data_IF_494387563841
#
_entry.id   IF_494387563841
#
_cell.length_a   1.000
_cell.length_b   1.000
_cell.length_c   1.000
_cell.angle_alpha   90.00
_cell.angle_beta   90.00
_cell.angle_gamma   90.00
#
_symmetry.space_group_name_H-M   'P 1'
#
loop_
_entity.id
_entity.type
_entity.pdbx_description
1 polymer ?
#
# COMPACT_ATOMS: atom_id res chain seq x y z
N UNK A 1 -23.57 -10.31 16.81
CA UNK A 1 -22.09 -10.03 17.54
C UNK A 1 -21.49 -8.87 17.93
N UNK A 2 -21.27 -8.05 18.72
CA UNK A 2 -20.40 -6.88 19.10
C UNK A 2 -19.14 -7.04 19.11
N UNK A 3 -18.40 -6.73 18.17
CA UNK A 3 -17.23 -6.40 17.60
C UNK A 3 -15.90 -5.42 18.43
N UNK A 4 -15.69 -6.06 19.25
CA UNK A 4 -14.75 -4.98 20.63
C UNK A 4 -13.90 -4.35 19.61
N UNK A 5 -13.97 -3.00 19.67
CA UNK A 5 -13.17 -1.83 18.55
C UNK A 5 -11.68 -1.91 19.01
N UNK A 6 -10.66 -2.93 20.23
CA UNK A 6 -9.66 -3.30 20.21
C UNK A 6 -9.30 -4.24 19.35
N UNK A 7 -10.03 -5.03 19.16
CA UNK A 7 -9.47 -6.42 18.58
C UNK A 7 -9.80 -6.00 17.16
N UNK A 8 -10.41 -4.89 16.56
CA UNK A 8 -10.52 -4.42 15.13
C UNK A 8 -9.15 -3.86 14.94
N UNK A 9 -8.47 -2.67 15.19
CA UNK A 9 -7.26 -2.04 15.19
C UNK A 9 -6.20 -2.92 15.56
N UNK A 10 -6.23 -4.36 16.49
CA UNK A 10 -5.25 -5.51 16.13
C UNK A 10 -4.86 -6.03 14.74
N UNK A 11 -6.26 -6.19 14.44
CA UNK A 11 -6.50 -6.63 13.32
C UNK A 11 -5.88 -6.26 11.71
N UNK A 12 -6.43 -4.72 12.04
CA UNK A 12 -5.59 -3.79 11.07
C UNK A 12 -4.30 -3.78 10.63
N UNK A 13 -3.48 -3.49 12.04
CA UNK A 13 -1.91 -3.29 12.52
C UNK A 13 -1.62 -4.51 11.95
N UNK A 14 -1.76 -6.12 12.49
CA UNK A 14 -0.97 -6.92 12.23
C UNK A 14 -1.64 -7.35 10.75
N UNK A 15 -2.50 -7.15 9.75
CA UNK A 15 -2.63 -7.22 8.45
C UNK A 15 -1.73 -6.07 7.78
N UNK A 16 -1.82 -4.74 8.19
CA UNK A 16 -1.15 -4.07 7.74
C UNK A 16 0.66 -3.93 7.34
N UNK A 17 0.99 -4.24 8.24
CA UNK A 17 2.49 -4.78 8.91
C UNK A 17 2.75 -6.00 8.15
N UNK A 18 1.66 -7.17 7.40
CA UNK A 18 1.97 -8.22 6.83
C UNK A 18 2.10 -8.15 5.34
N UNK A 19 1.23 -6.47 4.69
CA UNK A 19 1.10 -6.31 3.53
C UNK A 19 2.60 -5.39 3.46
N UNK A 20 2.70 -4.54 4.00
CA UNK A 20 3.71 -4.04 3.87
C UNK A 20 5.16 -4.56 4.05
N UNK A 21 5.30 -5.99 4.16
CA UNK A 21 6.25 -6.79 4.66
C UNK A 21 6.47 -7.66 2.90
N UNK A 22 4.72 -8.01 2.26
CA UNK A 22 4.91 -8.93 1.20
C UNK A 22 5.25 -7.73 0.46
N UNK A 23 5.01 -6.34 0.21
CA UNK A 23 5.14 -5.34 -0.35
C UNK A 23 6.95 -5.38 -0.54
N UNK A 24 7.43 -5.15 0.09
CA UNK A 24 8.91 -5.50 0.30
C UNK A 24 9.53 -6.78 -0.49
N UNK A 25 9.03 -7.79 0.40
CA UNK A 25 9.13 -8.95 -0.62
C UNK A 25 9.16 -9.16 -2.12
N UNK A 26 8.18 -8.85 -2.72
CA UNK A 26 8.08 -8.52 -3.85
C UNK A 26 9.16 -7.64 -4.42
N UNK A 27 9.47 -6.42 -4.16
CA UNK A 27 10.63 -5.53 -4.37
C UNK A 27 11.80 -6.03 -4.48
N UNK A 28 12.20 -6.76 -3.40
CA UNK A 28 13.42 -7.47 -2.74
C UNK A 28 13.73 -8.30 -3.85
N UNK A 29 12.80 -9.36 -4.09
CA UNK A 29 13.36 -10.52 -4.15
C UNK A 29 12.36 -10.84 -5.96
N UNK A 30 12.01 -9.63 -6.64
CA UNK A 30 11.67 -9.78 -8.03
C UNK A 30 12.41 -8.67 -8.80
N UNK A 31 12.93 -7.76 -8.34
CA UNK A 31 13.10 -6.41 -8.93
C UNK A 31 12.13 -5.61 -9.45
N UNK A 32 11.07 -5.47 -8.91
CA UNK A 32 10.01 -4.44 -9.48
C UNK A 32 10.21 -3.38 -8.24
N UNK A 33 9.33 -2.30 -8.55
CA UNK A 33 8.94 -1.28 -7.93
C UNK A 33 7.71 -1.14 -7.32
N UNK A 34 7.42 -1.13 -6.01
CA UNK A 34 6.44 -0.95 -5.66
C UNK A 34 5.90 0.30 -4.51
N UNK A 35 4.95 0.55 -4.69
CA UNK A 35 3.96 1.59 -4.01
C UNK A 35 3.07 1.36 -3.68
N UNK A 36 2.70 1.33 -2.45
CA UNK A 36 0.93 1.04 -1.80
C UNK A 36 0.57 1.82 -1.23
N UNK A 37 -0.29 2.54 -1.30
CA UNK A 37 -0.80 3.50 -0.28
C UNK A 37 -2.74 2.65 0.18
N UNK A 38 -2.83 2.99 2.09
CA UNK A 38 -4.09 2.48 2.32
C UNK A 38 -4.62 3.77 3.00
N UNK A 39 -5.81 3.86 2.43
CA UNK A 39 -7.05 4.64 3.38
C UNK A 39 -7.80 3.53 4.21
N UNK A 40 -7.42 4.59 5.10
CA UNK A 40 -8.77 3.53 6.88
C UNK A 40 -9.36 4.43 6.48
N UNK A 41 -10.53 3.75 6.39
CA UNK A 41 -12.00 4.14 5.78
C UNK A 41 -12.76 5.13 6.57
N UNK A 42 -12.17 4.57 8.39
CA UNK A 42 -13.01 4.84 9.22
C UNK A 42 -12.21 6.58 9.64
N UNK A 43 -11.51 6.51 9.36
CA UNK A 43 -10.69 7.99 9.98
C UNK A 43 -10.06 9.04 8.88
N UNK A 44 -9.86 8.15 7.10
CA UNK A 44 -9.19 8.93 5.83
C UNK A 44 -8.27 9.00 5.94
N UNK A 45 -7.45 8.75 7.12
CA UNK A 45 -5.43 8.52 7.53
C UNK A 45 -5.40 7.65 6.12
N UNK A 46 -4.16 8.23 5.40
CA UNK A 46 -3.40 7.72 4.17
C UNK A 46 -2.83 6.78 5.09
N UNK A 47 -2.04 5.74 4.85
CA UNK A 47 -0.49 5.09 5.23
C UNK A 47 -0.01 4.50 3.65
N UNK A 48 1.39 5.36 3.60
CA UNK A 48 2.26 4.94 2.29
C UNK A 48 2.93 4.07 2.49
N UNK A 49 3.91 3.21 1.35
CA UNK A 49 4.74 2.59 1.25
C UNK A 49 5.28 2.63 0.23
N UNK A 50 6.80 3.02 -0.20
CA UNK A 50 7.54 2.68 -1.67
C UNK A 50 8.59 1.85 -1.12
N UNK A 51 9.12 0.98 -2.04
CA UNK A 51 10.34 0.14 -2.64
C UNK A 51 11.34 1.19 -2.66
N UNK A 52 11.05 2.25 -3.26
CA UNK A 52 12.46 3.01 -3.69
C UNK A 52 11.81 4.32 -3.07
N UNK A 53 13.10 4.94 -3.03
CA UNK A 53 12.78 6.67 -2.99
C UNK A 53 13.06 7.30 -4.24
N UNK A 54 12.70 6.65 -5.56
CA UNK A 54 13.26 7.79 -6.80
C UNK A 54 12.04 9.16 -7.01
N UNK A 55 12.61 9.41 -7.46
CA UNK A 55 12.01 11.21 -7.73
C UNK A 55 10.55 11.03 -8.57
N UNK A 56 10.86 9.98 -9.47
CA UNK A 56 9.39 9.48 -10.67
C UNK A 56 8.62 8.39 -10.02
N UNK A 57 8.59 7.67 -8.91
CA UNK A 57 8.28 6.59 -8.29
C UNK A 57 7.59 7.04 -7.10
N UNK A 58 6.16 6.71 -6.87
CA UNK A 58 4.85 6.10 -8.21
C UNK A 58 4.91 6.79 -9.09
N UNK A 59 4.32 6.91 -9.93
CA UNK A 59 3.93 7.66 -11.08
C UNK A 59 2.96 8.29 -10.69
N UNK A 60 2.57 9.38 -11.26
CA UNK A 60 1.62 10.22 -10.95
C UNK A 60 0.12 9.44 -11.52
N UNK A 61 -1.19 9.84 -11.31
CA UNK A 61 -2.45 9.54 -11.74
C UNK A 61 -2.56 9.58 -13.09
N UNK A 62 -1.88 10.34 -13.72
CA UNK A 62 -2.13 10.91 -15.29
C UNK A 62 -1.00 9.83 -15.72
N UNK A 63 0.03 9.79 -15.49
CA UNK A 63 1.00 8.42 -15.98
C UNK A 63 0.59 7.31 -15.79
N UNK A 64 -0.22 6.88 -14.29
CA UNK A 64 -0.93 5.17 -14.63
C UNK A 64 -1.85 5.77 -15.52
N UNK A 65 -2.65 6.26 -15.91
CA UNK A 65 -4.18 5.46 -16.66
C UNK A 65 -3.80 6.51 -18.18
N UNK A 66 -2.55 6.45 -18.31
CA UNK A 66 -1.66 6.85 -19.48
C UNK A 66 -1.43 5.47 -19.68
N UNK A 67 -0.61 4.67 -18.88
CA UNK A 67 0.35 3.00 -19.19
C UNK A 67 -1.23 2.14 -19.11
N UNK A 68 -2.16 2.47 -18.33
CA UNK A 68 -3.46 1.49 -18.72
C UNK A 68 -4.13 1.45 -19.46
N UNK A 69 -4.28 2.60 -20.39
CA UNK A 69 -4.70 2.35 -21.90
C UNK A 69 -4.17 1.82 -22.88
N UNK A 70 -2.52 1.86 -22.33
CA UNK A 70 -1.52 0.80 -23.70
C UNK A 70 -1.72 -0.45 -24.09
N UNK A 71 -2.47 -1.00 -22.58
CA UNK A 71 -2.36 -2.54 -22.31
C UNK A 71 -4.10 -2.89 -23.03
#
# INVERSE_FOLDING_TARGET
MASNPKRKSERLSRRKETLIKKAYEMAFFCDVDVALVLRIRKTGKLITYNSDDLESWPPSKEQILHILKDC
#
